data_IF_706047489565
#
_entry.id   IF_706047489565
#
_cell.length_a   1.000
_cell.length_b   1.000
_cell.length_c   1.000
_cell.angle_alpha   90.00
_cell.angle_beta   90.00
_cell.angle_gamma   90.00
#
_symmetry.space_group_name_H-M   'P 1'
#
loop_
_entity.id
_entity.type
_entity.pdbx_description
1 polymer ?
#
# COMPACT_ATOMS: atom_id res chain seq x y z
N UNK A 1 38.26 5.01 -49.90
CA UNK A 1 38.72 4.07 -48.47
C UNK A 1 37.84 4.92 -47.75
N UNK A 2 36.94 4.18 -46.64
CA UNK A 2 37.32 2.60 -46.37
C UNK A 2 38.26 3.23 -44.76
N UNK A 3 38.11 3.11 -43.21
CA UNK A 3 36.97 2.02 -42.49
C UNK A 3 37.41 2.87 -41.35
N UNK A 4 36.08 2.63 -40.57
CA UNK A 4 35.74 2.18 -39.55
C UNK A 4 34.17 2.39 -38.38
N UNK A 5 33.38 1.92 -38.77
CA UNK A 5 32.85 1.04 -38.00
C UNK A 5 33.18 1.14 -36.25
N UNK A 6 32.53 1.31 -35.15
CA UNK A 6 32.60 0.75 -33.95
C UNK A 6 30.86 1.11 -33.44
N UNK A 7 30.03 0.34 -33.90
CA UNK A 7 29.06 0.27 -32.85
C UNK A 7 29.67 -0.20 -31.38
N UNK A 8 29.22 0.25 -30.38
CA UNK A 8 29.26 -0.42 -29.17
C UNK A 8 27.46 0.18 -28.51
N UNK A 9 26.55 -0.68 -28.83
CA UNK A 9 25.78 -1.20 -27.83
C UNK A 9 25.84 -1.30 -26.67
N UNK A 10 25.46 -0.54 -25.81
CA UNK A 10 25.20 -0.05 -24.15
C UNK A 10 24.12 0.19 -23.58
N UNK A 11 23.19 0.05 -23.61
CA UNK A 11 21.83 0.36 -23.44
C UNK A 11 21.63 -0.45 -22.41
N UNK A 12 22.84 -0.18 -21.19
CA UNK A 12 22.44 -0.04 -19.90
C UNK A 12 21.10 0.10 -18.97
N UNK A 13 20.16 -0.51 -19.29
CA UNK A 13 18.92 -0.41 -18.90
C UNK A 13 18.93 -1.13 -17.44
N UNK A 14 19.27 -0.17 -16.35
CA UNK A 14 19.21 -0.54 -15.26
C UNK A 14 17.79 -0.35 -15.20
N UNK A 15 17.01 -1.97 -14.95
CA UNK A 15 15.78 -1.76 -14.28
C UNK A 15 16.07 -1.94 -12.82
N UNK A 16 16.30 -0.51 -12.03
CA UNK A 16 16.18 -0.17 -10.93
C UNK A 16 14.89 -0.74 -10.28
N UNK A 17 14.39 -1.75 -9.98
CA UNK A 17 13.15 -2.40 -9.15
C UNK A 17 13.14 -1.64 -7.87
N UNK A 18 13.70 -0.19 -8.07
CA UNK A 18 13.14 1.01 -6.79
C UNK A 18 11.77 1.03 -6.63
N UNK A 19 11.26 0.30 -5.44
CA UNK A 19 9.96 0.78 -4.70
C UNK A 19 9.74 1.50 -4.74
N UNK A 20 9.51 2.36 -5.45
CA UNK A 20 8.92 4.04 -5.54
C UNK A 20 7.50 4.01 -5.20
N UNK A 21 7.76 5.17 -3.97
CA UNK A 21 6.47 5.49 -3.35
C UNK A 21 6.00 5.99 -3.97
N UNK A 22 4.40 5.89 -3.96
CA UNK A 22 3.95 7.36 -4.63
C UNK A 22 4.12 8.20 -4.03
N UNK A 23 3.96 9.70 -4.05
CA UNK A 23 4.45 10.70 -3.34
C UNK A 23 3.03 11.61 -3.84
N UNK A 24 2.77 11.48 -5.20
CA UNK A 24 1.21 12.16 -5.77
C UNK A 24 0.83 11.06 -6.27
N UNK A 25 -0.64 10.78 -5.88
CA UNK A 25 -1.33 10.06 -6.74
C UNK A 25 -1.94 10.69 -7.94
N UNK A 26 -1.84 11.75 -7.85
CA UNK A 26 -2.23 12.45 -9.52
C UNK A 26 -3.60 12.49 -9.89
N UNK A 27 -3.85 11.22 -10.22
CA UNK A 27 -5.38 11.12 -10.86
C UNK A 27 -6.06 9.76 -9.85
N UNK A 28 -7.41 9.52 -10.16
CA UNK A 28 -8.14 8.61 -10.08
C UNK A 28 -7.65 7.51 -11.11
N UNK A 29 -7.65 7.89 -12.28
CA UNK A 29 -7.42 7.23 -13.66
C UNK A 29 -5.68 6.69 -13.59
N UNK A 30 -4.89 7.67 -12.75
CA UNK A 30 -3.23 7.20 -12.53
C UNK A 30 -3.44 6.13 -11.81
N UNK A 31 -3.90 6.40 -10.40
CA UNK A 31 -4.52 5.21 -9.41
C UNK A 31 -4.57 3.72 -10.06
N UNK A 32 -5.70 4.10 -10.79
CA UNK A 32 -6.39 2.74 -11.47
C UNK A 32 -5.43 2.22 -12.45
N UNK A 33 -4.42 2.76 -12.77
CA UNK A 33 -3.52 1.52 -13.64
C UNK A 33 -2.01 1.19 -12.77
N UNK A 34 -2.22 1.49 -11.10
CA UNK A 34 -1.60 0.94 -10.60
C UNK A 34 -2.17 -0.61 -10.10
N UNK A 35 -3.56 -0.61 -10.13
CA UNK A 35 -4.28 -1.75 -9.71
C UNK A 35 -4.35 -2.82 -10.34
N UNK A 36 -3.80 -3.80 -9.48
CA UNK A 36 -3.37 -5.39 -10.70
C UNK A 36 -4.00 -6.29 -9.62
N UNK A 37 -4.67 -7.31 -10.25
CA UNK A 37 -4.84 -8.59 -10.10
C UNK A 37 -4.00 -9.65 -10.38
N UNK A 38 -4.17 -10.56 -9.13
CA UNK A 38 -2.99 -11.67 -10.01
C UNK A 38 -3.71 -13.26 -9.34
N UNK A 39 -4.15 -13.98 -9.77
CA UNK A 39 -4.47 -15.40 -9.70
C UNK A 39 -3.42 -16.03 -9.21
N UNK A 40 -3.30 -16.80 -7.93
CA UNK A 40 -2.16 -17.97 -7.84
C UNK A 40 -3.12 -19.29 -7.84
N UNK A 41 -2.92 -19.85 -8.69
CA UNK A 41 -3.63 -21.62 -8.91
C UNK A 41 -3.08 -22.77 -7.87
N UNK A 42 -1.79 -22.27 -7.57
CA UNK A 42 -1.45 -23.03 -6.51
C UNK A 42 -2.40 -23.20 -5.40
N UNK A 43 -2.76 -21.71 -4.57
CA UNK A 43 -3.62 -21.89 -3.59
C UNK A 43 -5.08 -21.23 -3.63
N UNK A 44 -5.50 -21.80 -4.75
CA UNK A 44 -6.64 -21.41 -5.67
C UNK A 44 -7.44 -19.97 -4.68
N UNK A 45 -6.59 -18.88 -5.15
CA UNK A 45 -7.17 -17.31 -4.70
C UNK A 45 -6.48 -16.67 -5.89
N UNK A 46 -7.17 -15.24 -5.54
CA UNK A 46 -6.92 -13.63 -6.40
C UNK A 46 -6.59 -13.05 -5.30
N UNK A 47 -6.00 -12.20 -5.59
CA UNK A 47 -5.70 -10.80 -4.90
C UNK A 47 -5.45 -9.63 -5.97
N UNK A 48 -6.22 -8.53 -5.73
CA UNK A 48 -6.93 -7.07 -5.88
C UNK A 48 -5.90 -6.50 -5.41
N UNK A 49 -4.69 -5.82 -5.93
CA UNK A 49 -3.62 -4.32 -5.09
C UNK A 49 -3.79 -3.50 -5.74
N UNK A 50 -3.30 -2.29 -4.70
CA UNK A 50 -2.75 -0.88 -5.42
C UNK A 50 -1.53 -0.97 -5.32
N UNK A 51 -1.11 0.07 -5.72
CA UNK A 51 0.26 0.30 -5.55
C UNK A 51 0.43 0.96 -3.98
N UNK A 52 1.68 1.37 -3.65
CA UNK A 52 1.79 1.94 -2.36
C UNK A 52 1.85 3.58 -2.47
N UNK A 53 0.94 3.68 -1.77
CA UNK A 53 0.92 5.38 -1.49
C UNK A 53 1.90 6.07 -0.06
N UNK A 54 1.94 7.40 0.52
CA UNK A 54 2.47 7.46 1.23
C UNK A 54 1.04 8.47 2.10
N UNK A 55 1.23 7.72 3.05
CA UNK A 55 0.00 8.48 4.00
C UNK A 55 0.05 9.47 5.36
N UNK A 56 1.64 9.57 5.55
CA UNK A 56 1.71 11.01 5.88
C UNK A 56 3.68 10.81 5.78
N UNK A 57 3.73 12.22 6.44
CA UNK A 57 5.39 12.31 6.43
C UNK A 57 5.83 12.81 8.27
N UNK A 58 5.15 12.38 8.72
CA UNK A 58 5.11 13.07 10.22
C UNK A 58 5.98 11.66 10.72
N UNK A 59 7.00 11.42 11.39
CA UNK A 59 7.46 10.46 12.40
C UNK A 59 6.20 9.57 13.55
N UNK A 60 6.35 8.47 13.85
CA UNK A 60 6.34 7.77 12.97
C UNK A 60 5.54 7.51 11.29
N UNK A 61 6.41 7.84 10.21
CA UNK A 61 6.03 7.31 8.90
C UNK A 61 5.14 6.65 8.08
N UNK A 62 3.44 6.62 7.72
CA UNK A 62 3.04 5.65 7.51
C UNK A 62 2.79 5.61 5.70
N UNK A 63 3.14 4.43 5.20
CA UNK A 63 2.76 4.18 4.01
C UNK A 63 1.59 3.28 3.85
N UNK A 64 0.99 3.02 2.73
CA UNK A 64 -0.15 2.42 3.01
C UNK A 64 -0.40 2.17 1.11
N UNK A 65 -1.08 0.59 1.39
CA UNK A 65 -2.17 0.10 0.11
C UNK A 65 -2.91 -0.46 0.08
N UNK A 66 -4.59 -0.68 -0.79
CA UNK A 66 -5.48 -1.51 -0.84
C UNK A 66 -4.95 -3.31 -0.75
N UNK A 67 -5.47 -3.93 -0.57
CA UNK A 67 -5.32 -5.37 -0.87
C UNK A 67 -6.72 -6.03 -1.06
N UNK A 68 -7.46 -6.68 -1.90
CA UNK A 68 -8.90 -7.53 -1.57
C UNK A 68 -7.66 -9.51 -2.28
N UNK A 69 -8.65 -9.93 -1.05
CA UNK A 69 -8.74 -11.42 -1.22
C UNK A 69 -9.97 -12.39 -2.14
N UNK A 70 -10.00 -13.16 -3.25
CA UNK A 70 -11.10 -13.46 -3.36
C UNK A 70 -10.87 -14.89 -3.38
N UNK A 71 -11.61 -16.20 -3.16
CA UNK A 71 -11.84 -17.27 -3.48
C UNK A 71 -11.40 -17.66 -4.53
N UNK A 72 -10.74 -18.98 -4.30
CA UNK A 72 -11.83 -19.99 -6.21
C UNK A 72 -13.10 -19.23 -6.90
N UNK A 73 -12.81 -19.14 -8.05
CA UNK A 73 -14.11 -18.54 -8.92
C UNK A 73 -15.33 -17.71 -7.88
N UNK A 74 -14.67 -17.05 -7.00
CA UNK A 74 -15.41 -15.77 -6.56
C UNK A 74 -15.68 -14.32 -7.23
N UNK A 75 -16.28 -14.00 -7.30
CA UNK A 75 -16.84 -12.71 -8.21
C UNK A 75 -16.86 -11.20 -6.50
N UNK A 76 -17.10 -11.97 -5.08
CA UNK A 76 -16.71 -10.98 -4.18
C UNK A 76 -15.58 -11.51 -3.35
N UNK A 77 -14.66 -10.02 -2.54
CA UNK A 77 -13.67 -10.49 -2.48
C UNK A 77 -14.53 -11.35 -0.39
N UNK A 78 -12.84 -12.04 -0.32
CA UNK A 78 -13.64 -12.76 0.88
C UNK A 78 -12.86 -11.64 2.19
N UNK A 79 -12.49 -10.81 1.70
CA UNK A 79 -11.79 -9.33 2.83
C UNK A 79 -10.87 -8.40 1.69
N UNK A 80 -11.31 -6.91 2.01
CA UNK A 80 -11.09 -5.87 2.01
C UNK A 80 -10.03 -5.72 2.81
N UNK A 81 -8.57 -5.05 2.63
CA UNK A 81 -8.22 -4.46 3.61
C UNK A 81 -6.96 -3.09 3.10
N UNK A 82 -7.18 -1.99 4.11
CA UNK A 82 -5.96 -1.24 3.86
C UNK A 82 -4.74 -1.83 4.46
N UNK A 83 -3.68 -2.05 3.80
CA UNK A 83 -2.20 -2.22 4.62
C UNK A 83 -1.21 -1.43 4.27
N UNK A 84 -0.49 -1.00 6.05
CA UNK A 84 0.06 -0.21 6.51
C UNK A 84 1.48 -0.72 6.74
N UNK A 85 2.40 -0.13 6.26
CA UNK A 85 3.93 -0.10 6.09
C UNK A 85 4.33 1.54 6.96
N UNK A 86 3.93 1.01 8.70
CA UNK A 86 4.76 2.11 9.39
C UNK A 86 6.20 2.03 9.80
N UNK A 87 7.15 3.15 9.06
CA UNK A 87 8.36 2.95 9.64
C UNK A 87 8.79 4.34 10.92
N UNK A 88 9.76 3.53 12.05
CA UNK A 88 10.34 4.31 12.84
C UNK A 88 11.78 4.60 13.35
N UNK A 89 12.27 5.49 13.57
CA UNK A 89 13.41 5.31 13.77
C UNK A 89 13.33 5.41 15.97
N UNK A 90 12.46 5.56 16.03
CA UNK A 90 12.05 5.88 17.63
C UNK A 90 12.54 4.10 18.20
N UNK A 91 12.32 3.51 17.47
CA UNK A 91 12.29 1.95 17.94
C UNK A 91 10.54 1.47 17.37
N UNK A 92 10.63 0.44 17.85
CA UNK A 92 8.73 -0.65 18.03
C UNK A 92 7.71 0.71 18.46
N UNK A 93 6.66 0.61 17.89
CA UNK A 93 5.42 1.01 18.56
C UNK A 93 4.31 0.50 18.84
N UNK A 94 4.35 -1.02 18.29
CA UNK A 94 3.99 -2.42 18.86
C UNK A 94 2.22 -1.94 18.79
N UNK A 95 1.85 -1.86 16.68
CA UNK A 95 0.54 -1.10 16.60
C UNK A 95 -0.66 -2.53 16.53
N UNK A 96 -1.38 -1.86 17.24
CA UNK A 96 -2.47 -2.83 17.50
C UNK A 96 -4.07 -2.28 17.86
N UNK A 97 -4.17 -1.19 17.12
CA UNK A 97 -5.42 -0.46 16.86
C UNK A 97 -5.50 0.56 15.58
N UNK A 98 -6.89 0.58 15.52
CA UNK A 98 -6.53 1.43 14.62
C UNK A 98 -8.17 2.42 14.56
N UNK A 99 -8.13 4.13 13.98
CA UNK A 99 -9.70 4.63 14.55
C UNK A 99 -9.84 5.81 13.51
N UNK A 100 -10.85 6.00 13.15
CA UNK A 100 -10.78 7.33 12.09
C UNK A 100 -11.19 8.58 12.64
N UNK A 101 -11.00 9.93 12.43
CA UNK A 101 -11.36 11.00 12.76
C UNK A 101 -12.57 11.11 13.66
N UNK A 102 -13.73 10.18 13.91
CA UNK A 102 -14.64 10.37 14.19
C UNK A 102 -14.80 9.05 15.55
N UNK A 103 -13.92 8.39 15.82
CA UNK A 103 -13.53 7.78 16.81
C UNK A 103 -14.13 6.08 16.53
N UNK A 104 -14.50 6.30 15.53
CA UNK A 104 -14.25 5.00 14.72
C UNK A 104 -13.68 3.84 14.98
N UNK A 105 -13.36 2.61 15.29
CA UNK A 105 -12.84 1.79 15.76
C UNK A 105 -12.79 0.62 14.57
N UNK A 106 -11.26 0.28 13.81
CA UNK A 106 -11.40 -0.63 12.61
C UNK A 106 -10.72 -2.07 13.67
N UNK A 107 -11.31 -3.34 12.88
CA UNK A 107 -10.17 -4.42 12.87
C UNK A 107 -8.65 -4.48 12.86
N UNK A 108 -7.90 -4.16 13.49
CA UNK A 108 -6.24 -4.43 13.15
C UNK A 108 -5.97 -5.98 13.35
N UNK A 109 -5.31 -6.39 12.46
CA UNK A 109 -4.24 -7.36 12.53
C UNK A 109 -2.78 -6.87 11.94
N UNK A 110 -2.27 -7.01 13.33
CA UNK A 110 -0.62 -7.62 13.15
C UNK A 110 -0.57 -7.98 11.76
N UNK A 111 0.52 -7.71 11.62
CA UNK A 111 0.93 -8.51 9.80
C UNK A 111 2.67 -8.82 10.01
N UNK A 112 3.68 -7.93 10.52
CA UNK A 112 4.69 -8.39 10.76
C UNK A 112 5.51 -6.95 11.21
N UNK A 113 7.32 -7.51 11.72
CA UNK A 113 7.78 -6.51 12.08
C UNK A 113 8.98 -6.99 11.99
N UNK A 114 9.69 -5.89 11.39
CA UNK A 114 11.07 -5.99 10.82
C UNK A 114 12.34 -4.81 11.03
N UNK A 115 13.41 -5.12 11.39
CA UNK A 115 14.61 -3.70 11.65
C UNK A 115 15.16 -3.93 10.33
N UNK A 116 14.95 -2.59 9.44
CA UNK A 116 16.04 -2.68 8.39
C UNK A 116 17.30 -1.46 8.92
N UNK A 117 18.20 -2.13 8.42
CA UNK A 117 19.63 -0.94 8.51
C UNK A 117 19.37 -0.78 7.37
N UNK A 118 19.62 0.97 7.14
CA UNK A 118 19.30 1.78 5.73
C UNK A 118 20.76 2.12 5.74
N UNK A 119 21.99 2.47 5.09
CA UNK A 119 22.62 3.31 4.55
C UNK A 119 22.95 4.68 3.37
N UNK A 120 22.68 5.73 3.70
CA UNK A 120 22.68 6.64 3.10
C UNK A 120 23.63 7.99 3.18
N UNK A 121 24.61 8.26 1.93
CA UNK A 121 25.31 9.11 2.90
C UNK A 121 26.29 8.88 3.48
N UNK A 122 26.85 7.66 3.64
CA UNK A 122 27.56 7.16 4.56
C UNK A 122 27.28 7.08 5.84
N UNK A 123 25.88 7.60 6.65
CA UNK A 123 25.25 7.56 7.74
C UNK A 123 24.20 6.30 7.80
N UNK A 124 24.88 5.13 8.44
CA UNK A 124 24.12 4.03 8.71
C UNK A 124 22.86 4.73 10.31
N UNK A 125 21.19 4.23 9.90
CA UNK A 125 20.22 4.36 10.67
C UNK A 125 19.57 3.25 10.78
N UNK A 126 19.28 3.08 11.77
CA UNK A 126 18.39 1.77 11.79
C UNK A 126 16.92 2.18 11.71
N UNK A 127 15.94 1.84 10.91
CA UNK A 127 14.68 1.77 10.80
C UNK A 127 13.72 0.66 11.50
N UNK A 128 12.52 0.56 12.09
CA UNK A 128 12.04 -0.52 12.52
C UNK A 128 10.66 0.13 11.55
N UNK A 129 10.52 -1.10 11.21
CA UNK A 129 9.36 -1.50 10.18
C UNK A 129 8.08 -1.95 10.80
N UNK A 130 7.04 -1.91 11.22
CA UNK A 130 5.65 -2.50 11.55
C UNK A 130 4.64 -2.36 10.49
N UNK A 131 4.07 -3.56 10.05
CA UNK A 131 2.66 -3.93 9.02
C UNK A 131 1.87 -4.50 9.67
N UNK A 132 0.81 -3.64 9.65
CA UNK A 132 -0.52 -3.62 9.54
C UNK A 132 -1.16 -3.98 9.01
N UNK A 133 -2.56 -4.43 8.74
CA UNK A 133 -4.17 -4.33 7.65
C UNK A 133 -4.97 -4.07 8.63
N UNK A 134 -6.00 -2.78 8.10
CA UNK A 134 -7.03 -2.16 9.02
C UNK A 134 -8.48 -3.39 7.75
N UNK A 135 -9.27 -3.87 8.79
CA UNK A 135 -10.49 -4.32 7.58
C UNK A 135 -11.17 -3.41 7.13
N UNK A 136 -11.60 -3.58 5.68
CA UNK A 136 -12.40 -2.26 5.20
C UNK A 136 -13.46 -3.23 4.68
N UNK A 137 -14.55 -2.62 5.16
CA UNK A 137 -16.02 -3.42 4.11
C UNK A 137 -16.15 -2.49 3.04
N UNK A 138 -17.20 -2.72 2.04
CA UNK A 138 -17.41 -2.65 0.60
C UNK A 138 -17.69 -0.98 1.10
N UNK A 139 -18.85 -0.77 1.83
CA UNK A 139 -19.53 0.67 2.47
C UNK A 139 -18.27 1.44 2.92
N UNK A 140 -17.13 1.21 3.44
CA UNK A 140 -16.48 1.93 4.23
C UNK A 140 -15.59 2.24 2.99
N UNK A 141 -15.03 1.56 1.90
CA UNK A 141 -14.28 1.66 0.86
C UNK A 141 -15.39 2.94 -0.04
N UNK A 142 -16.83 2.63 0.19
CA UNK A 142 -17.55 3.87 -0.80
C UNK A 142 -17.43 4.82 -0.26
N UNK A 143 -17.29 5.24 1.80
CA UNK A 143 -17.14 6.41 1.95
C UNK A 143 -15.87 6.81 1.80
N UNK A 144 -14.25 6.09 1.82
CA UNK A 144 -13.52 6.87 1.62
C UNK A 144 -13.19 7.04 0.32
N UNK A 145 -13.84 6.48 -0.97
CA UNK A 145 -13.94 7.06 -2.18
C UNK A 145 -14.33 8.81 -2.41
N UNK A 146 -15.27 8.97 -1.39
CA UNK A 146 -15.60 10.45 -1.75
C UNK A 146 -14.89 11.71 -1.02
N UNK A 147 -14.43 11.34 -0.10
CA UNK A 147 -13.06 12.37 0.64
C UNK A 147 -12.16 11.65 0.94
N UNK A 148 -10.83 12.24 1.73
CA UNK A 148 -9.91 11.82 1.93
C UNK A 148 -10.09 11.31 3.17
N UNK A 149 -9.42 10.65 4.10
CA UNK A 149 -9.54 9.86 5.36
C UNK A 149 -8.57 10.21 6.23
N UNK A 150 -8.35 10.33 7.47
CA UNK A 150 -7.48 10.69 8.52
C UNK A 150 -8.07 9.45 9.34
N UNK A 151 -6.83 8.11 9.15
CA UNK A 151 -6.64 7.09 10.32
C UNK A 151 -5.45 7.26 10.84
N UNK A 152 -5.60 7.52 12.65
CA UNK A 152 -4.70 7.02 13.51
C UNK A 152 -4.67 5.20 13.60
N UNK A 153 -3.23 4.99 13.63
CA UNK A 153 -3.04 3.63 14.02
C UNK A 153 -2.40 3.71 15.29
N UNK A 154 -3.39 3.36 16.65
CA UNK A 154 -2.38 3.62 18.10
C UNK A 154 -1.86 1.83 18.15
N UNK A 155 -0.82 2.37 18.86
CA UNK A 155 0.15 1.15 19.57
C UNK A 155 0.70 1.63 20.96
N UNK A 156 1.30 0.54 21.68
CA UNK A 156 1.78 0.74 23.05
C UNK A 156 2.94 1.70 23.43
N UNK A 157 3.15 1.84 22.56
CA UNK A 157 4.65 3.40 22.51
C UNK A 157 4.34 4.40 22.05
N UNK A 158 3.49 4.37 20.66
CA UNK A 158 3.89 5.41 19.64
C UNK A 158 2.50 5.25 19.18
N UNK A 159 2.04 6.70 18.37
CA UNK A 159 0.78 6.29 17.02
C UNK A 159 1.37 6.94 15.94
N UNK A 160 0.61 6.36 14.60
CA UNK A 160 1.15 7.35 13.38
C UNK A 160 -0.58 7.03 13.03
N UNK A 161 -0.73 8.81 12.29
CA UNK A 161 -1.87 9.00 12.23
C UNK A 161 -1.23 9.32 10.47
N UNK A 162 -2.16 8.96 9.41
CA UNK A 162 -2.12 8.94 8.39
C UNK A 162 -3.01 9.52 7.22
N UNK A 163 -2.98 9.32 6.33
CA UNK A 163 -4.00 10.15 5.51
C UNK A 163 -4.35 9.13 4.46
N UNK A 164 -5.52 8.42 4.24
CA UNK A 164 -5.80 7.93 2.45
C UNK A 164 -6.66 8.77 1.59
N UNK A 165 -6.03 9.08 0.60
CA UNK A 165 -6.03 9.28 -0.80
C UNK A 165 -7.45 9.18 -1.25
N UNK A 166 -8.52 9.73 -1.49
CA UNK A 166 -9.94 9.28 -1.65
C UNK A 166 -9.85 9.17 -3.26
N UNK A 167 -8.79 9.56 -4.28
CA UNK A 167 -8.94 8.86 -5.50
C UNK A 167 -8.58 7.37 -5.55
N UNK A 168 -7.55 6.72 -4.74
CA UNK A 168 -7.36 5.59 -4.75
C UNK A 168 -8.02 5.03 -4.12
N UNK A 169 -8.62 5.18 -2.98
CA UNK A 169 -10.14 4.62 -2.75
C UNK A 169 -10.97 4.46 -3.80
N UNK A 170 -11.14 5.26 -4.40
CA UNK A 170 -12.00 5.22 -5.79
C UNK A 170 -11.42 4.39 -6.75
N UNK A 171 -10.60 4.44 -7.06
CA UNK A 171 -10.08 3.90 -8.34
C UNK A 171 -10.63 2.54 -8.00
N UNK A 172 -9.83 2.09 -6.32
CA UNK A 172 -9.72 0.70 -5.74
C UNK A 172 -11.21 0.26 -6.07
N UNK A 173 -12.02 1.28 -5.39
CA UNK A 173 -13.30 0.60 -5.62
C UNK A 173 -13.82 0.35 -6.58
N UNK A 174 -13.72 1.16 -7.92
CA UNK A 174 -14.03 0.72 -9.13
C UNK A 174 -13.49 -0.88 -9.76
N UNK A 175 -12.21 -1.07 -9.19
CA UNK A 175 -11.85 -2.17 -9.77
C UNK A 175 -12.70 -3.25 -9.15
N UNK A 176 -12.59 -3.25 -7.47
CA UNK A 176 -13.61 -4.24 -7.26
C UNK A 176 -14.85 -4.61 -7.20
N UNK A 177 -15.87 -3.38 -7.76
CA UNK A 177 -17.17 -3.28 -8.37
C UNK A 177 -17.06 -4.11 -9.66
N UNK A 178 -16.02 -3.50 -10.35
CA UNK A 178 -16.02 -4.30 -12.21
C UNK A 178 -16.04 -5.86 -11.33
N UNK A 179 -15.09 -6.79 -10.84
CA UNK A 179 -14.72 -7.81 -9.95
C UNK A 179 -16.24 -8.81 -9.90
N UNK A 180 -16.65 -7.47 -9.27
CA UNK A 180 -18.40 -8.28 -8.23
C UNK A 180 -19.59 -8.50 -9.57
N UNK A 181 -19.30 -7.39 -10.58
CA UNK A 181 -20.59 -7.42 -11.75
C UNK A 181 -20.01 -8.50 -12.94
N UNK A 182 -18.72 -9.20 -12.75
CA UNK A 182 -18.10 -10.38 -13.66
C UNK A 182 -19.18 -11.72 -13.51
N UNK A 183 -20.04 -11.92 -12.45
CA UNK A 183 -20.42 -13.22 -12.58
C UNK A 183 -21.21 -13.18 -13.53
#
# INVERSE_FOLDING_TARGET
>A
MKILNLALFGASVFLLNACAYNVNVGSKEAAAKGITYNYDKFKSEGWLRSEVYVGGMSEPVTNYNYRAKYGKDSSTPDFIQLYGKMFSQNGWCFINSAYDSTGREYKLHEVDRNVASNSAMGVSYVVVHEYFAIDISVERLEEFAKADIELKATGKKCDTIFKVDHRVSAAFLDETKKRMNKS
#
